data_IF_631273305198
#
_entry.id   IF_631273305198
#
_cell.length_a   1.000
_cell.length_b   1.000
_cell.length_c   1.000
_cell.angle_alpha   90.00
_cell.angle_beta   90.00
_cell.angle_gamma   90.00
#
_symmetry.space_group_name_H-M   'P 1'
#
loop_
_entity.id
_entity.type
_entity.pdbx_description
1 polymer ?
#
# COMPACT_ATOMS: atom_id res chain seq x y z
N UNK A 1 9.60 -6.84 -33.14
CA UNK A 1 10.70 -6.85 -32.63
C UNK A 1 10.62 -6.40 -31.69
N UNK A 2 11.12 -7.24 -30.36
CA UNK A 2 11.24 -7.07 -29.01
C UNK A 2 12.15 -6.22 -29.04
N UNK A 3 12.29 -4.57 -28.42
CA UNK A 3 13.18 -3.62 -27.52
C UNK A 3 13.56 -4.11 -26.29
N UNK A 4 14.09 -5.39 -26.04
CA UNK A 4 14.90 -5.25 -24.81
C UNK A 4 15.27 -3.59 -24.05
N UNK A 5 13.95 -2.94 -23.43
CA UNK A 5 15.27 -2.04 -22.72
C UNK A 5 16.10 -2.61 -21.80
N UNK A 6 17.21 -2.43 -22.26
CA UNK A 6 18.45 -2.77 -21.37
C UNK A 6 18.53 -2.02 -20.41
N UNK A 7 18.02 -1.99 -19.04
CA UNK A 7 18.32 -1.66 -18.27
C UNK A 7 19.66 -2.39 -17.18
N UNK A 8 20.32 -1.67 -16.82
CA UNK A 8 21.62 -2.36 -15.78
C UNK A 8 21.34 -3.32 -15.05
N UNK A 9 22.03 -4.53 -15.73
CA UNK A 9 21.55 -6.04 -14.96
C UNK A 9 21.36 -6.06 -13.02
N UNK A 10 21.95 -5.54 -12.39
CA UNK A 10 22.67 -5.03 -11.49
C UNK A 10 21.51 -4.40 -10.67
N UNK A 11 20.21 -3.75 -11.04
CA UNK A 11 19.62 -2.64 -9.85
C UNK A 11 17.87 -3.31 -10.09
N UNK A 12 17.57 -3.54 -10.80
CA UNK A 12 15.62 -3.41 -11.16
C UNK A 12 15.31 -4.79 -11.14
N UNK A 13 15.11 -5.47 -10.41
CA UNK A 13 14.50 -6.55 -10.49
C UNK A 13 12.79 -6.85 -10.71
N UNK A 14 12.09 -6.13 -11.11
CA UNK A 14 10.52 -6.24 -11.57
C UNK A 14 10.43 -6.85 -12.41
N UNK A 15 9.38 -7.88 -12.88
CA UNK A 15 8.97 -8.74 -13.72
C UNK A 15 7.43 -8.37 -13.92
N UNK A 16 7.35 -7.43 -14.98
CA UNK A 16 6.08 -7.25 -15.78
C UNK A 16 5.21 -8.15 -16.15
N UNK A 17 3.75 -7.93 -15.92
CA UNK A 17 3.15 -9.41 -16.72
C UNK A 17 3.33 -8.84 -18.18
N UNK A 18 3.12 -10.01 -19.17
CA UNK A 18 3.71 -9.48 -20.49
C UNK A 18 1.91 -9.12 -20.86
N UNK A 19 0.84 -9.54 -20.27
CA UNK A 19 -0.82 -10.31 -20.86
C UNK A 19 -1.23 -8.55 -20.05
N UNK A 20 -0.24 -7.89 -19.11
CA UNK A 20 -0.83 -6.64 -19.09
C UNK A 20 -0.06 -5.41 -19.25
N UNK A 21 0.81 -5.31 -20.46
CA UNK A 21 1.25 -4.41 -21.16
C UNK A 21 0.39 -4.02 -22.07
N UNK A 22 0.09 -2.61 -22.27
CA UNK A 22 -0.25 -2.18 -23.45
C UNK A 22 -0.15 -0.43 -23.51
N UNK A 23 -0.39 0.09 -24.35
CA UNK A 23 -0.25 1.84 -24.40
C UNK A 23 -0.09 2.49 -23.30
N UNK A 24 -1.48 1.94 -22.55
CA UNK A 24 -1.93 2.60 -21.53
C UNK A 24 -1.26 2.38 -19.95
N UNK A 25 -0.95 1.14 -19.56
CA UNK A 25 0.20 0.57 -18.78
C UNK A 25 1.59 1.19 -18.68
N UNK A 26 2.27 1.44 -20.19
CA UNK A 26 3.44 1.85 -20.50
C UNK A 26 3.43 3.44 -20.20
N UNK A 27 2.25 4.08 -20.56
CA UNK A 27 2.33 5.72 -20.08
C UNK A 27 2.56 5.85 -19.01
N UNK A 28 1.99 5.09 -18.24
CA UNK A 28 1.98 4.63 -16.32
C UNK A 28 3.33 4.80 -15.85
N UNK A 29 3.56 3.28 -16.35
CA UNK A 29 5.05 2.48 -15.97
C UNK A 29 6.22 3.17 -16.63
N UNK A 30 5.93 4.30 -16.54
CA UNK A 30 7.91 5.22 -16.63
C UNK A 30 8.73 4.14 -16.42
N UNK A 31 9.89 4.73 -16.70
CA UNK A 31 11.28 4.32 -15.92
C UNK A 31 11.51 4.42 -14.73
N UNK A 32 11.34 5.77 -14.53
CA UNK A 32 11.44 5.92 -13.07
C UNK A 32 10.17 5.68 -11.87
N UNK A 33 9.21 5.45 -12.62
CA UNK A 33 7.79 4.89 -11.88
C UNK A 33 8.19 3.32 -11.26
N UNK A 34 9.06 2.78 -12.57
CA UNK A 34 9.55 1.75 -11.94
C UNK A 34 10.32 1.64 -11.25
N UNK A 35 11.32 2.26 -11.15
CA UNK A 35 12.39 2.31 -9.98
C UNK A 35 11.93 3.02 -9.17
N UNK A 36 10.85 3.82 -8.66
CA UNK A 36 10.31 4.21 -7.54
C UNK A 36 9.76 2.89 -6.54
N UNK A 37 8.86 2.17 -7.43
CA UNK A 37 8.19 0.91 -7.04
C UNK A 37 9.37 -0.27 -6.67
N UNK A 38 10.86 -0.29 -7.47
CA UNK A 38 11.44 -1.18 -7.12
C UNK A 38 12.25 -1.08 -5.38
N UNK A 39 12.40 0.23 -5.48
CA UNK A 39 12.86 0.75 -4.27
C UNK A 39 11.78 1.09 -3.33
N UNK A 40 10.37 1.08 -3.15
CA UNK A 40 9.35 1.09 -2.00
C UNK A 40 9.47 -0.19 -1.82
N UNK A 41 9.47 -1.67 -3.13
CA UNK A 41 9.73 -2.75 -2.49
C UNK A 41 10.21 -3.47 -1.76
N UNK A 42 11.88 -3.14 -1.97
CA UNK A 42 12.88 -3.09 -1.54
C UNK A 42 12.72 -3.03 -0.16
N UNK A 43 12.40 -1.69 0.25
CA UNK A 43 12.15 -1.00 1.57
C UNK A 43 11.35 -1.61 2.48
N UNK A 44 9.85 -2.35 1.99
CA UNK A 44 9.00 -2.16 2.91
C UNK A 44 8.00 -3.74 2.70
N UNK A 45 8.89 -4.23 1.35
CA UNK A 45 7.99 -5.77 1.30
C UNK A 45 8.30 -7.08 2.31
N UNK A 46 9.28 -6.86 3.17
CA UNK A 46 9.92 -8.00 4.33
C UNK A 46 8.98 -7.62 5.21
N UNK A 47 8.98 -6.04 6.27
CA UNK A 47 7.91 -5.95 7.04
C UNK A 47 6.36 -6.09 6.93
N UNK A 48 6.22 -6.20 5.73
CA UNK A 48 4.78 -6.25 5.14
C UNK A 48 4.63 -7.72 4.73
N UNK A 49 5.09 -8.54 4.68
CA UNK A 49 5.34 -9.96 4.69
C UNK A 49 5.07 -10.35 6.22
N UNK A 50 6.08 -10.01 6.96
CA UNK A 50 6.11 -10.19 8.44
C UNK A 50 4.71 -9.83 9.21
N UNK A 51 4.34 -9.24 9.25
CA UNK A 51 3.24 -8.13 9.05
C UNK A 51 1.86 -9.26 9.22
N UNK A 52 1.87 -9.68 7.65
CA UNK A 52 1.04 -10.56 7.25
C UNK A 52 1.10 -12.16 7.96
N UNK A 53 2.13 -12.04 8.08
CA UNK A 53 2.27 -13.89 9.47
C UNK A 53 1.90 -13.45 10.93
N UNK A 54 2.31 -12.27 11.39
CA UNK A 54 1.79 -11.87 12.43
C UNK A 54 0.40 -12.03 12.70
N UNK A 55 -0.68 -11.41 11.75
CA UNK A 55 -2.09 -11.58 11.25
C UNK A 55 -2.68 -13.05 11.46
N UNK A 56 -1.84 -14.25 10.85
CA UNK A 56 -2.00 -15.28 11.12
C UNK A 56 -1.48 -16.19 12.02
N UNK A 57 -0.79 -15.48 12.98
CA UNK A 57 -0.73 -15.48 14.25
C UNK A 57 -1.31 -15.51 15.43
N UNK A 58 -1.68 -14.43 14.92
CA UNK A 58 -2.80 -13.49 16.43
C UNK A 58 -4.08 -14.49 15.92
N UNK A 59 -4.80 -14.80 14.87
CA UNK A 59 -6.23 -15.33 14.44
C UNK A 59 -5.74 -16.74 15.28
N UNK A 60 -4.39 -17.30 14.97
CA UNK A 60 -4.41 -18.97 15.89
C UNK A 60 -4.70 -19.11 16.65
N UNK A 61 -4.26 -17.72 17.69
CA UNK A 61 -4.51 -17.37 19.11
C UNK A 61 -6.21 -17.45 19.43
N UNK A 62 -6.55 -16.66 18.42
CA UNK A 62 -8.81 -16.17 18.95
C UNK A 62 -9.18 -17.64 18.66
N UNK A 63 -8.74 -18.50 17.57
CA UNK A 63 -9.08 -19.40 17.34
C UNK A 63 -8.99 -20.78 18.48
N UNK A 64 -7.98 -20.61 19.63
CA UNK A 64 -7.63 -21.59 20.69
C UNK A 64 -8.71 -20.81 21.63
N UNK A 65 -9.61 -19.59 21.59
CA UNK A 65 -10.33 -19.21 22.47
C UNK A 65 -9.58 -17.96 23.40
N UNK A 66 -8.53 -17.05 23.06
CA UNK A 66 -8.40 -16.01 23.39
C UNK A 66 -9.13 -14.48 23.14
N UNK A 67 -9.67 -13.97 23.19
CA UNK A 67 -10.65 -12.61 22.95
C UNK A 67 -9.68 -11.85 22.72
N UNK A 68 -9.77 -11.07 21.64
CA UNK A 68 -9.07 -9.37 21.36
C UNK A 68 -9.23 -8.80 23.01
N UNK A 69 -8.50 -7.99 23.01
CA UNK A 69 -7.88 -6.97 24.62
C UNK A 69 -8.03 -5.58 24.30
N UNK A 70 -8.12 -4.72 24.71
CA UNK A 70 -7.04 -3.68 24.58
C UNK A 70 -5.72 -3.62 25.38
N UNK A 71 -4.62 -2.90 24.25
CA UNK A 71 -2.95 -2.97 25.12
C UNK A 71 -3.08 -2.70 26.57
N UNK A 72 -2.73 -3.38 27.45
CA UNK A 72 -2.61 -2.88 28.99
C UNK A 72 -1.24 -2.39 29.19
N UNK A 73 -0.40 -2.30 28.41
CA UNK A 73 0.79 -1.69 29.11
C UNK A 73 0.90 0.18 29.03
N UNK A 74 -0.31 0.64 28.44
CA UNK A 74 -0.10 2.28 28.85
C UNK A 74 0.68 2.25 28.40
N UNK A 75 0.41 2.66 27.13
CA UNK A 75 1.21 3.38 25.88
C UNK A 75 1.49 4.96 26.06
N UNK A 76 2.30 5.59 25.95
CA UNK A 76 2.16 7.21 25.77
C UNK A 76 0.82 7.89 24.90
N UNK A 77 0.44 6.90 23.69
CA UNK A 77 -0.26 7.30 23.04
C UNK A 77 -1.95 7.17 23.50
N UNK A 78 -1.79 6.41 24.59
CA UNK A 78 -2.86 6.08 25.43
C UNK A 78 -3.11 6.69 26.32
N UNK A 79 -2.23 7.41 27.23
CA UNK A 79 -1.88 8.10 28.62
C UNK A 79 -1.60 9.47 28.59
N UNK A 80 -1.56 10.17 27.15
CA UNK A 80 -1.06 11.44 27.47
C UNK A 80 -2.01 11.90 26.34
N UNK A 81 -1.83 13.74 26.38
CA UNK A 81 -2.52 14.27 25.47
C UNK A 81 -1.94 14.86 24.04
N UNK A 82 -1.93 14.10 23.55
CA UNK A 82 -0.91 14.07 21.95
C UNK A 82 -2.55 14.56 21.11
N UNK A 83 -1.89 15.28 19.95
CA UNK A 83 -2.88 15.29 18.46
C UNK A 83 -1.84 14.88 17.70
N UNK A 84 -2.59 14.41 16.65
CA UNK A 84 -2.01 14.08 15.08
C UNK A 84 -1.58 15.42 14.46
N UNK A 85 -0.84 15.30 13.86
CA UNK A 85 -0.16 16.92 12.87
C UNK A 85 -1.89 17.65 12.07
N UNK A 86 -1.14 18.60 12.08
CA UNK A 86 -2.29 19.54 11.63
C UNK A 86 -3.30 19.13 10.41
N UNK A 87 -4.43 19.12 10.11
CA UNK A 87 -5.30 18.90 9.00
C UNK A 87 -4.99 19.81 7.98
N UNK A 88 -4.68 19.02 6.78
CA UNK A 88 -4.51 19.90 4.96
C UNK A 88 -5.96 20.81 5.09
N UNK A 89 -6.76 21.73 4.68
CA UNK A 89 -7.82 22.33 4.77
C UNK A 89 -8.98 22.00 3.80
N UNK A 90 -8.57 21.54 2.69
CA UNK A 90 -9.55 20.24 1.72
C UNK A 90 -10.19 19.16 2.65
N UNK A 91 -9.23 18.50 4.03
CA UNK A 91 -9.80 17.44 5.02
C UNK A 91 -10.22 17.99 6.00
N UNK A 92 -10.62 18.99 6.11
CA UNK A 92 -11.67 19.45 7.56
C UNK A 92 -13.03 19.22 7.22
N UNK A 93 -13.78 19.20 6.08
CA UNK A 93 -14.88 18.92 5.98
C UNK A 93 -15.45 18.19 5.00
N UNK A 94 -15.31 16.47 5.34
CA UNK A 94 -15.35 15.69 5.17
C UNK A 94 -17.14 15.00 5.79
N UNK A 95 -18.04 15.58 5.25
CA UNK A 95 -19.60 15.06 5.93
C UNK A 95 -19.73 13.83 5.58
N UNK A 96 -19.82 14.13 4.29
CA UNK A 96 -19.93 12.53 3.26
C UNK A 96 -18.98 12.34 2.10
N UNK A 97 -18.77 11.36 1.64
CA UNK A 97 -17.76 10.34 1.36
C UNK A 97 -18.53 9.51 0.28
N UNK A 98 -17.95 9.45 -1.02
CA UNK A 98 -18.51 8.41 -1.90
C UNK A 98 -17.69 7.43 -2.00
N UNK A 99 -17.75 5.86 -2.08
CA UNK A 99 -17.17 5.49 -2.62
C UNK A 99 -16.88 4.53 -3.98
N UNK A 100 -16.40 4.72 -4.94
CA UNK A 100 -16.74 3.51 -6.33
C UNK A 100 -15.22 3.09 -6.76
N UNK A 101 -15.82 2.55 -7.83
CA UNK A 101 -14.99 1.84 -8.72
C UNK A 101 -13.81 2.63 -9.94
N UNK A 102 -12.45 2.06 -9.57
CA UNK A 102 -11.48 3.28 -10.60
C UNK A 102 -11.69 2.31 -12.33
N UNK A 103 -12.41 1.64 -12.35
CA UNK A 103 -13.02 0.77 -13.85
C UNK A 103 -13.11 1.62 -14.83
N UNK A 104 -13.84 2.94 -14.82
CA UNK A 104 -14.12 3.97 -15.57
C UNK A 104 -14.11 5.44 -15.18
N UNK A 105 -14.13 5.95 -16.22
CA UNK A 105 -13.45 7.43 -16.15
C UNK A 105 -15.20 7.67 -15.49
N UNK A 106 -16.61 7.71 -15.96
CA UNK A 106 -17.93 7.96 -16.20
C UNK A 106 -18.01 7.64 -14.50
N UNK A 107 -17.58 6.55 -13.33
CA UNK A 107 -17.58 6.52 -12.48
C UNK A 107 -16.48 7.34 -11.32
N UNK A 108 -15.90 7.70 -11.85
CA UNK A 108 -15.14 8.75 -11.25
C UNK A 108 -15.68 10.10 -11.25
N UNK A 109 -16.25 10.35 -12.23
CA UNK A 109 -16.95 11.90 -13.09
C UNK A 109 -18.12 12.33 -12.02
N UNK A 110 -19.30 11.12 -11.95
CA UNK A 110 -19.92 11.21 -11.35
C UNK A 110 -19.63 11.12 -9.90
#
# INVERSE_FOLDING_TARGET
>A
MMDSVQTDKDQVSIKVNPAAWNEISESILTPELLALLNQLHNDLNDERLQLLDKRKKRQQTFDRGQMPEYFRNGSTATTTDWKVNPIPEDLLTRRVEITGPVNSAKMVIN
#
